data_IF_685606648063
#
_entry.id   IF_685606648063
#
_cell.length_a   1.000
_cell.length_b   1.000
_cell.length_c   1.000
_cell.angle_alpha   90.00
_cell.angle_beta   90.00
_cell.angle_gamma   90.00
#
_symmetry.space_group_name_H-M   'P 1'
#
loop_
_entity.id
_entity.type
_entity.pdbx_description
1 polymer ?
#
# COMPACT_ATOMS: atom_id res chain seq x y z
N UNK A 1 16.18 -2.89 12.04
CA UNK A 1 15.88 -3.76 10.78
C UNK A 1 15.93 -2.42 9.62
N UNK A 2 16.67 -3.04 8.70
CA UNK A 2 16.39 -2.45 7.14
C UNK A 2 15.42 -2.39 6.14
N UNK A 3 14.56 -1.70 5.77
CA UNK A 3 13.22 -1.62 4.60
C UNK A 3 13.77 -0.65 3.67
N UNK A 4 12.57 -0.58 2.76
CA UNK A 4 12.24 -0.03 1.40
C UNK A 4 11.30 1.32 1.38
N UNK A 5 11.45 2.18 1.52
CA UNK A 5 10.17 3.32 1.90
C UNK A 5 9.61 3.69 0.47
N UNK A 6 9.05 2.95 -0.30
CA UNK A 6 8.52 3.89 -1.51
C UNK A 6 7.33 4.68 -1.93
N UNK A 7 7.94 5.92 -1.86
CA UNK A 7 6.73 7.10 -2.41
C UNK A 7 6.06 6.76 -3.69
N UNK A 8 4.63 6.79 -3.83
CA UNK A 8 3.75 6.78 -5.08
C UNK A 8 2.57 7.78 -4.56
N UNK A 9 1.67 7.69 -5.54
CA UNK A 9 1.02 8.60 -6.17
C UNK A 9 -0.08 7.99 -7.08
N UNK A 10 -1.19 8.49 -7.10
CA UNK A 10 -2.35 7.99 -8.04
C UNK A 10 -3.66 8.71 -7.66
N UNK A 11 -4.60 8.63 -8.69
CA UNK A 11 -6.23 9.18 -8.34
C UNK A 11 -7.19 8.30 -7.83
N UNK A 12 -7.67 9.18 -6.52
CA UNK A 12 -8.71 8.27 -6.30
C UNK A 12 -9.71 9.24 -6.77
N UNK A 13 -11.06 9.34 -5.43
CA UNK A 13 -12.64 9.81 -6.18
C UNK A 13 -12.26 11.42 -6.64
N UNK A 14 -12.21 11.84 -5.96
CA UNK A 14 -12.19 13.10 -5.44
C UNK A 14 -10.54 13.93 -5.89
N UNK A 15 -9.38 13.61 -5.65
CA UNK A 15 -8.26 13.82 -6.80
C UNK A 15 -6.96 13.17 -6.45
N UNK A 16 -5.89 13.56 -6.57
CA UNK A 16 -4.47 13.30 -6.13
C UNK A 16 -4.15 12.29 -4.96
N UNK A 17 -4.10 11.20 -4.59
CA UNK A 17 -3.32 10.91 -3.54
C UNK A 17 -2.00 10.58 -3.09
N UNK A 18 -1.54 11.15 -2.70
CA UNK A 18 0.23 10.94 -1.96
C UNK A 18 0.29 9.81 -0.72
N UNK A 19 1.12 9.11 -0.88
CA UNK A 19 1.75 8.25 0.33
C UNK A 19 2.70 7.66 -0.04
N UNK A 20 2.94 6.85 1.39
CA UNK A 20 4.49 6.12 1.33
C UNK A 20 4.50 4.66 1.87
N UNK A 21 4.71 3.85 1.69
CA UNK A 21 4.44 2.42 1.62
C UNK A 21 6.13 1.98 2.43
N UNK A 22 6.29 1.16 3.43
CA UNK A 22 7.50 0.45 3.85
C UNK A 22 7.24 -0.55 3.70
N UNK A 23 8.41 -1.20 2.83
CA UNK A 23 8.48 -2.80 2.90
C UNK A 23 9.80 -3.63 3.46
N UNK A 24 9.72 -4.68 3.60
CA UNK A 24 10.89 -5.80 4.12
C UNK A 24 11.90 -5.61 3.31
N UNK A 25 13.22 -6.03 3.09
CA UNK A 25 14.11 -6.10 2.20
C UNK A 25 13.96 -6.86 1.11
N UNK A 26 13.14 -8.04 1.56
CA UNK A 26 12.63 -9.12 0.62
C UNK A 26 11.41 -8.91 -0.60
N UNK A 27 10.63 -8.02 -0.11
CA UNK A 27 9.10 -7.56 -0.75
C UNK A 27 8.36 -8.49 -0.06
N UNK A 28 8.35 -9.32 0.55
CA UNK A 28 6.97 -10.00 0.96
C UNK A 28 6.34 -9.46 2.30
N UNK A 29 6.84 -8.55 2.81
CA UNK A 29 5.29 -8.11 3.75
C UNK A 29 5.33 -6.55 3.76
N UNK A 30 4.68 -5.59 4.25
CA UNK A 30 4.41 -4.27 4.39
C UNK A 30 4.90 -3.84 5.69
N UNK A 31 6.06 -2.79 6.00
CA UNK A 31 6.31 -2.00 7.59
C UNK A 31 5.23 -1.43 7.83
N UNK A 32 4.06 -0.95 6.96
CA UNK A 32 3.14 0.48 7.66
C UNK A 32 3.31 1.38 6.14
N UNK A 33 2.06 1.88 6.24
CA UNK A 33 1.49 3.06 5.27
C UNK A 33 1.59 4.13 5.89
N UNK A 34 1.43 5.37 5.46
CA UNK A 34 1.34 6.68 5.64
C UNK A 34 0.66 7.39 4.30
N UNK A 35 -0.65 7.65 4.15
CA UNK A 35 -1.21 8.78 3.16
C UNK A 35 -0.34 10.30 4.43
N UNK A 36 0.40 10.99 3.17
CA UNK A 36 0.82 12.40 3.20
C UNK A 36 -0.58 13.38 2.75
N UNK A 37 -0.80 13.14 1.60
CA UNK A 37 -1.91 13.61 1.52
C UNK A 37 -3.00 13.66 0.40
N UNK A 38 -4.39 13.87 0.43
CA UNK A 38 -5.50 13.65 -0.32
C UNK A 38 -6.59 14.79 -0.19
N UNK A 39 -7.56 14.52 -1.14
CA UNK A 39 -8.02 15.75 -1.40
C UNK A 39 -9.64 15.04 -1.37
N UNK A 40 -9.55 13.95 -0.61
CA UNK A 40 -11.02 13.19 -0.75
C UNK A 40 -12.52 14.00 0.20
N UNK A 41 -13.38 13.51 0.37
CA UNK A 41 -14.47 14.18 0.94
C UNK A 41 -14.08 13.63 2.51
N UNK A 42 -14.27 14.73 3.71
CA UNK A 42 -13.94 14.49 4.55
C UNK A 42 -15.13 13.33 5.55
N UNK A 43 -14.68 11.88 6.51
CA UNK A 43 -15.56 11.53 6.95
C UNK A 43 -16.00 9.85 5.91
N UNK A 44 -15.93 10.39 4.43
CA UNK A 44 -16.15 9.16 3.87
C UNK A 44 -14.75 8.86 2.87
N UNK A 45 -14.29 9.22 1.74
CA UNK A 45 -13.44 8.95 1.49
C UNK A 45 -11.48 9.27 2.15
N UNK A 46 -12.14 10.61 2.64
CA UNK A 46 -11.23 11.11 3.52
C UNK A 46 -9.97 10.33 4.90
N UNK A 47 -11.30 8.96 5.15
CA UNK A 47 -10.95 7.73 6.07
C UNK A 47 -9.32 7.10 5.45
N UNK A 48 -9.46 7.10 4.69
CA UNK A 48 -7.75 6.42 3.83
C UNK A 48 -6.67 7.09 4.43
N UNK A 49 -6.73 8.93 4.87
CA UNK A 49 -5.79 9.66 6.22
C UNK A 49 -5.74 8.81 7.40
N UNK A 50 -6.84 8.42 7.86
CA UNK A 50 -7.53 7.65 9.34
C UNK A 50 -6.34 6.69 10.10
N UNK A 51 -5.55 6.26 10.78
CA UNK A 51 -4.74 5.57 11.75
C UNK A 51 -5.39 3.66 11.67
N UNK A 52 -6.74 3.79 11.16
CA UNK A 52 -7.73 3.09 11.23
C UNK A 52 -7.44 1.66 9.88
N UNK A 53 -7.87 2.83 8.73
CA UNK A 53 -7.27 2.06 7.77
C UNK A 53 -6.17 1.93 7.38
N UNK A 54 -5.33 3.14 7.50
CA UNK A 54 -3.62 2.65 7.83
C UNK A 54 -2.93 1.69 8.31
N UNK A 55 -3.63 1.29 9.89
CA UNK A 55 -3.27 0.39 10.50
C UNK A 55 -3.17 -1.18 9.61
N UNK A 56 -4.17 -1.27 8.52
CA UNK A 56 -4.41 -2.75 8.23
C UNK A 56 -3.19 -2.89 6.92
N UNK A 57 -2.30 -1.67 6.55
CA UNK A 57 -1.07 -2.36 5.88
C UNK A 57 0.18 -2.85 7.27
N UNK A 58 0.10 -2.73 7.96
CA UNK A 58 1.13 -2.84 9.33
C UNK A 58 0.92 -4.69 9.15
N UNK A 59 2.34 -5.19 8.76
CA UNK A 59 2.65 -6.56 8.74
C UNK A 59 1.80 -7.53 7.34
N UNK A 60 0.98 -6.40 6.35
CA UNK A 60 0.38 -7.00 5.61
C UNK A 60 1.51 -7.67 3.96
N UNK A 61 0.86 -8.96 4.41
CA UNK A 61 1.83 -9.72 2.98
C UNK A 61 1.27 -9.32 1.59
N UNK A 62 2.34 -9.03 1.32
CA UNK A 62 2.09 -8.58 -0.93
C UNK A 62 2.33 -9.27 -1.34
N UNK A 63 2.56 -10.54 -1.56
CA UNK A 63 2.43 -12.01 -3.04
C UNK A 63 1.44 -12.68 -1.92
N UNK A 64 0.11 -13.31 -2.64
CA UNK A 64 0.11 -12.56 -3.84
C UNK A 64 -0.51 -10.74 -3.51
N UNK A 65 -0.75 -10.32 -5.01
CA UNK A 65 -0.80 -9.26 -5.13
C UNK A 65 -2.13 -8.93 -3.50
N UNK A 66 -1.77 -7.26 -3.05
CA UNK A 66 -2.70 -6.86 -2.28
C UNK A 66 -4.31 -6.35 -2.94
N UNK A 67 -5.30 -7.49 -2.03
CA UNK A 67 -6.79 -7.38 -2.28
C UNK A 67 -7.57 -6.42 -1.68
N UNK A 68 -8.59 -5.57 -2.01
CA UNK A 68 -9.39 -4.58 -1.67
C UNK A 68 -10.53 -5.67 -1.44
N UNK A 69 -11.40 -6.01 -0.19
CA UNK A 69 -12.59 -6.61 0.30
C UNK A 69 -13.58 -5.39 0.75
N UNK A 70 -15.00 -6.19 0.23
CA UNK A 70 -15.89 -5.68 1.01
C UNK A 70 -16.03 -5.43 2.06
N UNK A 71 -16.05 -6.37 2.74
CA UNK A 71 -16.23 -7.34 4.35
C UNK A 71 -14.93 -7.45 5.19
N UNK A 72 -15.22 -7.90 6.02
CA UNK A 72 -13.60 -8.76 6.86
C UNK A 72 -12.57 -9.32 6.07
N UNK A 73 -11.46 -9.18 6.61
CA UNK A 73 -10.28 -9.55 5.94
C UNK A 73 -10.18 -11.00 6.79
N UNK A 74 -10.15 -11.71 5.21
CA UNK A 74 -10.13 -12.61 5.45
C UNK A 74 -8.61 -13.53 4.97
N UNK A 75 -7.57 -12.69 4.55
CA UNK A 75 -6.58 -13.14 3.97
C UNK A 75 -5.67 -12.27 4.67
N UNK A 76 -4.16 -13.02 4.66
CA UNK A 76 -3.30 -11.73 5.11
C UNK A 76 -2.74 -10.61 3.96
N UNK A 77 -3.51 -10.74 2.70
CA UNK A 77 -2.86 -9.99 1.71
C UNK A 77 -4.21 -9.00 1.21
N UNK A 78 -5.12 -8.80 2.60
CA UNK A 78 -6.11 -8.22 2.14
C UNK A 78 -6.47 -7.22 2.67
N UNK A 79 -7.32 -5.69 2.47
CA UNK A 79 -7.64 -4.62 3.19
C UNK A 79 -9.30 -4.68 3.01
N UNK A 80 -9.83 -4.08 3.85
CA UNK A 80 -11.17 -3.68 3.88
C UNK A 80 -11.49 -2.79 3.17
N UNK A 81 -12.62 -2.75 2.21
CA UNK A 81 -12.65 -1.02 1.75
C UNK A 81 -13.38 -0.37 2.74
N UNK A 82 -13.40 0.73 2.95
CA UNK A 82 -14.09 1.98 3.66
C UNK A 82 -15.58 1.90 2.91
N UNK A 83 -16.56 1.63 3.95
CA UNK A 83 -17.87 1.18 3.75
C UNK A 83 -18.35 2.76 3.08
N UNK A 84 -18.88 3.11 2.00
CA UNK A 84 -19.38 3.92 0.90
C UNK A 84 -18.24 5.13 0.65
N UNK A 85 -16.48 4.57 0.45
CA UNK A 85 -15.52 5.07 -0.03
C UNK A 85 -14.75 3.80 -1.12
N UNK A 86 -15.41 2.90 -1.52
CA UNK A 86 -14.29 2.20 -1.85
C UNK A 86 -13.84 2.60 -3.13
N UNK A 87 -13.93 3.53 -4.08
CA UNK A 87 -13.12 4.43 -5.34
C UNK A 87 -12.07 4.56 -4.40
N UNK A 88 -11.86 5.59 -2.97
CA UNK A 88 -10.56 6.16 -2.88
C UNK A 88 -9.93 4.62 -1.99
N UNK A 89 -10.43 3.97 -0.99
CA UNK A 89 -9.56 2.37 -0.61
C UNK A 89 -9.31 2.04 -2.02
N UNK A 90 -9.76 1.82 -3.09
CA UNK A 90 -9.17 0.87 -3.99
C UNK A 90 -8.03 1.42 -4.64
N UNK A 91 -8.11 3.19 -4.61
CA UNK A 91 -6.87 4.03 -5.41
C UNK A 91 -5.40 3.75 -4.44
N UNK A 92 -5.25 3.52 -3.17
CA UNK A 92 -4.65 3.08 -2.50
C UNK A 92 -3.71 1.95 -2.65
N UNK A 93 -4.76 0.55 -2.61
CA UNK A 93 -4.19 -0.79 -2.88
C UNK A 93 -3.43 -0.49 -4.25
N UNK A 94 -4.32 0.33 -5.37
CA UNK A 94 -3.75 0.32 -6.89
C UNK A 94 -1.85 0.69 -6.82
N UNK A 95 -1.92 2.13 -5.91
CA UNK A 95 -0.64 2.78 -5.61
C UNK A 95 0.35 1.67 -5.24
N UNK A 96 -0.17 1.16 -4.34
CA UNK A 96 0.74 0.00 -3.21
C UNK A 96 1.10 -0.97 -4.21
N UNK A 97 0.14 -1.61 -4.97
CA UNK A 97 0.62 -2.74 -5.98
C UNK A 97 1.75 -2.30 -7.09
N UNK A 98 1.04 -1.27 -7.53
CA UNK A 98 2.18 -0.28 -8.57
C UNK A 98 3.63 -0.35 -7.94
N UNK A 99 3.53 0.08 -7.13
CA UNK A 99 4.84 0.57 -6.33
C UNK A 99 5.62 -0.79 -5.98
N UNK A 100 4.97 -1.62 -5.97
CA UNK A 100 5.73 -3.33 -5.41
C UNK A 100 6.10 -4.25 -6.90
N UNK A 101 5.23 -3.82 -7.93
CA UNK A 101 4.77 -4.15 -9.39
C UNK A 101 6.11 -3.48 -10.20
N UNK A 102 6.80 -2.46 -9.94
CA UNK A 102 8.03 -1.80 -10.34
C UNK A 102 8.64 -2.20 -9.46
N UNK A 103 9.46 -1.85 -7.87
CA UNK A 103 10.99 -1.46 -7.71
C UNK A 103 11.02 -3.52 -6.73
N UNK A 104 9.75 -4.33 -6.75
CA UNK A 104 10.59 -5.31 -6.52
C UNK A 104 11.82 -6.61 -7.58
N UNK A 105 11.46 -6.05 -8.89
CA UNK A 105 12.05 -6.81 -9.67
C UNK A 105 13.55 -5.67 -10.24
N UNK A 106 13.82 -4.70 -9.80
CA UNK A 106 14.68 -3.45 -9.93
C UNK A 106 15.54 -3.66 -8.79
N UNK A 107 14.81 -3.77 -7.70
CA UNK A 107 16.19 -3.82 -6.23
C UNK A 107 16.30 -5.35 -5.79
N UNK A 108 15.40 -6.52 -5.98
CA UNK A 108 16.15 -7.93 -5.58
C UNK A 108 17.04 -8.13 -6.69
N UNK A 109 17.10 -7.72 -7.80
CA UNK A 109 18.29 -7.77 -8.54
C UNK A 109 19.46 -6.58 -8.54
N UNK A 110 19.19 -5.89 -8.13
CA UNK A 110 20.38 -5.47 -7.43
C UNK A 110 21.22 -5.95 -6.34
N UNK A 111 20.60 -6.41 -5.45
CA UNK A 111 20.97 -7.20 -4.66
C UNK A 111 21.73 -7.99 -4.74
N UNK A 112 21.37 -9.38 -5.53
CA UNK A 112 21.99 -10.35 -6.11
C UNK A 112 23.19 -10.16 -6.59
N UNK A 113 23.50 -9.18 -7.43
CA UNK A 113 24.65 -8.56 -8.46
C UNK A 113 25.44 -7.91 -7.44
N UNK A 114 25.11 -7.37 -6.36
CA UNK A 114 26.74 -6.64 -5.33
C UNK A 114 27.12 -8.05 -4.77
N UNK A 115 26.76 -9.31 -4.35
CA UNK A 115 26.98 -10.30 -3.39
C UNK A 115 27.21 -11.76 -4.57
N UNK A 116 28.62 -11.53 -5.23
CA UNK A 116 28.74 -12.45 -6.45
C UNK A 116 29.33 -13.28 -4.68
N UNK A 117 28.55 -14.92 -4.96
CA UNK A 117 29.67 -16.09 -4.78
C UNK A 117 30.85 -15.68 -5.20
#
# INVERSE_FOLDING_TARGET
>A
MAGYSLPGQGMGYGGQINLIIGVTPDFKKSTGLKVLENVETPGLGGKIGEKAFQAGFLGLVLEPAVALVKGARTKDNEIPAITGATISSRAVVNIVNGLIKKYRPLILKENQTVNPQ
#
